data_IF_947844705196
#
_entry.id   IF_947844705196
#
_cell.length_a   1.000
_cell.length_b   1.000
_cell.length_c   1.000
_cell.angle_alpha   90.00
_cell.angle_beta   90.00
_cell.angle_gamma   90.00
#
_symmetry.space_group_name_H-M   'P 1'
#
loop_
_entity.id
_entity.type
_entity.pdbx_description
1 polymer ?
#
# COMPACT_ATOMS: atom_id res chain seq x y z
N UNK A 1 -17.20 19.27 -12.76
CA UNK A 1 -17.13 18.69 -11.52
C UNK A 1 -16.07 18.20 -11.13
N UNK A 2 -15.14 18.70 -10.01
CA UNK A 2 -13.99 17.88 -9.49
C UNK A 2 -13.87 17.83 -7.88
N UNK A 3 -13.08 16.79 -7.77
CA UNK A 3 -12.59 16.60 -5.93
C UNK A 3 -12.06 17.91 -5.94
N UNK A 4 -12.30 18.04 -4.21
CA UNK A 4 -11.35 19.54 -3.94
C UNK A 4 -10.38 19.12 -3.59
N UNK A 5 -8.86 19.57 -4.33
CA UNK A 5 -7.58 19.46 -4.02
C UNK A 5 -7.16 20.35 -3.18
N UNK A 6 -6.91 21.53 -2.73
CA UNK A 6 -6.70 22.52 -2.40
C UNK A 6 -6.64 22.30 -0.59
N UNK A 7 -6.52 21.38 0.25
CA UNK A 7 -5.90 21.08 1.35
C UNK A 7 -4.42 21.28 1.68
N UNK A 8 -3.74 21.52 2.62
CA UNK A 8 -2.53 21.81 2.85
C UNK A 8 -2.15 20.43 2.69
N UNK A 9 -2.24 19.63 2.66
CA UNK A 9 -1.90 18.18 2.24
C UNK A 9 -2.00 17.58 1.51
N UNK A 10 -1.54 16.40 -0.06
CA UNK A 10 -2.09 15.67 -0.81
C UNK A 10 -2.34 14.76 -0.08
N UNK A 11 -1.58 14.23 0.69
CA UNK A 11 -2.49 13.32 1.32
C UNK A 11 -1.26 12.09 1.76
N UNK A 12 -2.02 10.81 2.23
CA UNK A 12 -1.01 9.65 2.43
C UNK A 12 -0.94 8.91 1.43
N UNK A 13 -0.01 8.43 1.15
CA UNK A 13 -0.01 7.00 0.24
C UNK A 13 0.64 5.75 1.17
N UNK A 14 -0.01 4.15 0.76
CA UNK A 14 0.53 3.36 1.54
C UNK A 14 0.53 2.58 0.53
N UNK A 15 2.25 1.62 0.42
CA UNK A 15 2.68 0.63 -0.47
C UNK A 15 2.90 -0.81 0.08
N UNK A 16 1.83 -1.53 0.19
CA UNK A 16 2.09 -3.07 0.73
C UNK A 16 2.88 -3.69 0.05
N UNK A 17 4.17 -4.09 -0.29
CA UNK A 17 4.84 -4.32 -0.84
C UNK A 17 5.11 -6.03 -1.01
N UNK A 18 5.15 -6.84 -1.31
CA UNK A 18 5.16 -8.28 -0.99
C UNK A 18 5.72 -9.33 -1.90
N UNK A 19 6.83 -9.24 -1.76
CA UNK A 19 8.16 -9.99 -2.68
C UNK A 19 8.01 -11.99 -2.03
N UNK A 20 8.10 -11.89 -0.82
CA UNK A 20 8.24 -13.02 -0.26
C UNK A 20 6.83 -13.56 0.70
N UNK A 21 6.65 -15.22 0.32
CA UNK A 21 6.07 -15.65 1.00
C UNK A 21 6.02 -16.94 1.63
N UNK A 22 5.24 -17.02 3.01
CA UNK A 22 5.21 -18.50 3.89
C UNK A 22 3.98 -19.38 3.19
N UNK A 23 4.05 -19.68 2.76
CA UNK A 23 3.19 -20.39 1.80
C UNK A 23 3.54 -21.16 0.38
N UNK A 24 3.36 -22.09 0.86
CA UNK A 24 4.17 -23.03 -0.32
C UNK A 24 3.79 -23.22 -1.83
N UNK A 25 2.60 -22.96 -2.29
CA UNK A 25 2.55 -23.07 -3.76
C UNK A 25 2.32 -21.53 -4.22
N UNK A 26 3.23 -19.95 -3.71
CA UNK A 26 3.41 -18.95 -3.70
C UNK A 26 4.72 -19.19 -4.33
N UNK A 27 5.50 -18.44 -5.60
CA UNK A 27 6.60 -18.28 -5.90
C UNK A 27 7.06 -16.53 -5.29
N UNK A 28 8.01 -16.51 -5.19
CA UNK A 28 8.74 -15.26 -4.64
C UNK A 28 8.42 -14.27 -6.52
N UNK A 29 8.07 -12.86 -5.68
CA UNK A 29 7.61 -11.96 -6.80
C UNK A 29 8.94 -11.04 -7.19
N UNK A 30 10.19 -11.53 -7.50
CA UNK A 30 10.88 -10.69 -7.81
C UNK A 30 10.59 -9.67 -8.74
N UNK A 31 11.28 -8.29 -8.64
CA UNK A 31 10.96 -7.52 -9.23
C UNK A 31 10.12 -6.65 -8.72
N UNK A 32 9.20 -6.85 -7.80
CA UNK A 32 8.29 -6.03 -7.46
C UNK A 32 8.68 -4.47 -6.28
N UNK A 33 10.06 -4.62 -5.99
CA UNK A 33 11.03 -3.53 -5.30
C UNK A 33 11.16 -2.90 -6.82
N UNK A 34 11.36 -2.65 -7.51
CA UNK A 34 11.75 -2.01 -9.20
C UNK A 34 10.31 -1.58 -8.90
N UNK A 35 9.01 -1.96 -9.28
CA UNK A 35 7.67 -1.55 -9.66
C UNK A 35 7.70 -0.63 -8.11
N UNK A 36 7.42 -1.00 -6.79
CA UNK A 36 7.41 -0.03 -5.63
C UNK A 36 8.65 1.19 -5.70
N UNK A 37 9.89 1.20 -5.89
CA UNK A 37 10.13 2.10 -5.82
C UNK A 37 9.91 3.12 -7.04
N UNK A 38 9.71 2.77 -8.27
CA UNK A 38 9.04 3.45 -9.31
C UNK A 38 7.80 4.17 -9.03
N UNK A 39 6.82 3.42 -8.29
CA UNK A 39 5.30 3.95 -7.75
C UNK A 39 5.79 5.12 -6.71
N UNK A 40 6.94 4.99 -5.29
CA UNK A 40 7.04 5.80 -4.60
C UNK A 40 7.80 6.78 -5.29
N UNK A 41 8.10 6.98 -6.12
CA UNK A 41 9.09 7.95 -6.84
C UNK A 41 7.56 8.72 -7.45
N UNK A 42 6.78 8.31 -8.60
CA UNK A 42 6.03 9.60 -8.99
C UNK A 42 5.26 9.64 -8.10
N UNK A 43 4.81 9.08 -6.81
CA UNK A 43 3.73 9.25 -5.66
C UNK A 43 4.57 10.75 -4.86
N UNK A 44 5.45 10.53 -4.48
CA UNK A 44 6.23 11.46 -4.31
C UNK A 44 6.65 12.91 -4.75
N UNK A 45 6.64 12.43 -6.16
CA UNK A 45 6.35 13.52 -7.24
C UNK A 45 5.12 14.39 -7.36
N UNK A 46 4.01 13.44 -6.92
CA UNK A 46 2.50 14.08 -6.77
C UNK A 46 2.05 14.56 -5.88
N UNK A 47 3.47 14.57 -4.51
CA UNK A 47 3.07 15.20 -3.30
C UNK A 47 3.07 14.64 -1.95
N UNK A 48 2.51 13.15 -2.26
CA UNK A 48 2.23 12.08 -1.29
C UNK A 48 3.05 11.95 -0.38
N UNK A 49 2.73 11.61 0.92
CA UNK A 49 3.87 11.47 2.03
C UNK A 49 3.63 10.02 2.24
N UNK A 50 4.39 9.05 0.94
CA UNK A 50 4.87 7.64 0.78
C UNK A 50 5.39 6.59 1.89
N UNK A 51 4.22 6.05 2.54
CA UNK A 51 5.16 5.11 3.74
C UNK A 51 5.03 3.81 2.36
N UNK A 52 6.32 2.50 2.83
CA UNK A 52 6.44 1.67 1.87
C UNK A 52 6.43 0.17 3.36
N UNK A 53 5.51 -0.66 3.26
CA UNK A 53 5.38 -1.75 4.07
C UNK A 53 5.69 -3.34 3.43
N UNK A 54 7.03 -3.73 3.73
CA UNK A 54 7.65 -5.16 2.90
C UNK A 54 6.96 -5.97 3.83
N UNK A 55 6.54 -7.38 2.77
CA UNK A 55 6.74 -8.68 3.30
C UNK A 55 5.42 -8.76 4.91
N UNK A 56 4.76 -8.15 4.74
CA UNK A 56 3.79 -7.78 6.06
C UNK A 56 2.67 -8.68 6.51
N UNK A 57 2.57 -9.40 7.84
CA UNK A 57 2.15 -10.66 7.45
C UNK A 57 -0.08 -9.96 7.52
N UNK A 58 -0.88 -10.76 7.83
CA UNK A 58 -2.15 -10.48 7.71
C UNK A 58 -2.53 -9.48 8.74
N UNK A 59 -2.33 -9.98 9.66
CA UNK A 59 -2.79 -8.71 11.09
C UNK A 59 -1.59 -7.79 11.04
N UNK A 60 -0.57 -7.93 10.70
CA UNK A 60 0.48 -6.38 10.52
C UNK A 60 -0.30 -5.78 9.68
N UNK A 61 -1.04 -6.24 8.41
CA UNK A 61 -2.07 -5.46 7.24
C UNK A 61 -2.86 -4.70 7.93
N UNK A 62 -4.02 -5.94 8.77
CA UNK A 62 -4.77 -5.21 9.06
C UNK A 62 -4.55 -3.95 10.73
N UNK A 63 -3.72 -4.13 11.70
CA UNK A 63 -3.29 -3.39 12.23
C UNK A 63 -3.10 -1.80 11.37
N UNK A 64 -1.75 -2.09 10.79
CA UNK A 64 -1.80 -0.70 9.85
C UNK A 64 -3.02 -0.13 8.83
N UNK A 65 -3.72 -1.32 8.30
CA UNK A 65 -5.00 -0.35 8.01
C UNK A 65 -5.55 0.42 8.66
N UNK A 66 -6.00 -0.19 10.00
CA UNK A 66 -6.67 0.05 11.15
C UNK A 66 -6.10 1.91 11.54
N UNK A 67 -5.06 1.60 11.93
CA UNK A 67 -3.95 2.91 12.11
C UNK A 67 -4.35 3.89 11.15
N UNK A 68 -4.31 3.30 10.01
CA UNK A 68 -4.64 4.64 8.96
C UNK A 68 -5.85 5.12 9.01
N UNK A 69 -6.72 4.45 9.18
CA UNK A 69 -8.37 4.44 8.97
C UNK A 69 -8.52 5.31 10.76
N UNK A 70 -7.67 5.27 11.65
CA UNK A 70 -8.02 6.52 12.78
C UNK A 70 -7.18 7.68 12.92
N UNK A 71 -6.22 8.05 11.81
CA UNK A 71 -5.66 9.18 11.41
C UNK A 71 -6.73 10.10 11.17
N UNK A 72 -6.19 11.21 11.83
CA UNK A 72 -6.76 12.77 11.11
C UNK A 72 -6.39 13.00 9.75
N UNK A 73 -7.41 13.18 9.30
CA UNK A 73 -7.32 13.08 7.60
C UNK A 73 -8.02 14.98 7.39
N UNK A 74 -8.16 15.62 7.96
CA UNK A 74 -9.02 17.11 7.73
C UNK A 74 -7.82 17.85 6.74
N UNK A 75 -6.69 18.20 7.05
CA UNK A 75 -5.84 18.63 5.89
C UNK A 75 -5.32 17.63 4.73
N UNK A 76 -5.57 16.54 4.62
CA UNK A 76 -5.42 15.64 3.54
C UNK A 76 -6.48 15.78 2.21
N UNK A 77 -6.21 15.83 1.08
CA UNK A 77 -7.01 15.94 -0.26
C UNK A 77 -7.35 14.50 -0.47
N UNK A 78 -6.66 13.56 -0.16
CA UNK A 78 -7.15 12.11 -0.48
C UNK A 78 -6.10 11.40 0.42
N UNK A 79 -6.33 9.86 0.12
CA UNK A 79 -5.88 8.72 0.71
C UNK A 79 -5.43 8.01 -0.57
N UNK A 80 -4.24 7.28 -0.27
CA UNK A 80 -3.97 6.28 -1.86
C UNK A 80 -3.39 4.93 -0.95
N UNK A 81 -3.72 3.75 -1.11
CA UNK A 81 -3.51 2.76 -0.79
C UNK A 81 -3.02 1.86 -2.56
N UNK A 82 -1.78 0.99 -2.63
CA UNK A 82 -1.12 -0.25 -3.63
C UNK A 82 -0.96 -1.16 -2.76
N UNK A 83 -1.20 -2.43 -3.56
CA UNK A 83 -1.18 -3.42 -3.19
C UNK A 83 -0.28 -4.33 -4.17
N UNK A 84 1.13 -4.62 -3.78
CA UNK A 84 1.49 -5.22 -4.52
C UNK A 84 2.00 -6.97 -4.38
N UNK A 85 1.26 -7.48 -4.75
CA UNK A 85 1.47 -9.14 -4.11
C UNK A 85 0.26 -10.00 -5.21
N UNK A 86 0.68 -11.30 -4.58
CA UNK A 86 -0.46 -12.28 -5.63
C UNK A 86 -1.49 -12.06 -4.97
N UNK A 87 -2.39 -12.38 -5.90
CA UNK A 87 -3.83 -12.56 -6.11
C UNK A 87 -4.88 -13.71 -7.18
N UNK A 88 -5.76 -13.45 -6.37
CA UNK A 88 -6.80 -14.49 -7.38
C UNK A 88 -8.18 -13.50 -7.28
N UNK A 89 -9.17 -13.76 -8.18
CA UNK A 89 -10.60 -13.13 -8.36
C UNK A 89 -11.06 -13.00 -6.78
N UNK A 90 -10.98 -11.64 -6.06
CA UNK A 90 -11.89 -11.96 -4.90
C UNK A 90 -10.56 -11.63 -3.51
N UNK A 91 -9.34 -12.16 -4.02
CA UNK A 91 -8.66 -12.77 -3.04
C UNK A 91 -7.44 -11.74 -2.96
N UNK A 92 -6.44 -11.17 -2.38
CA UNK A 92 -5.08 -10.65 -2.23
C UNK A 92 -4.23 -11.72 -0.80
N UNK A 93 -3.19 -11.49 -1.38
CA UNK A 93 -2.21 -12.15 -0.51
C UNK A 93 -1.58 -11.39 0.73
N UNK A 94 -1.35 -11.70 2.02
CA UNK A 94 0.01 -10.95 3.00
C UNK A 94 1.04 -12.03 2.80
N UNK A 95 1.85 -11.89 3.65
CA UNK A 95 3.38 -12.87 3.39
C UNK A 95 2.53 -14.15 3.88
N UNK A 96 1.74 -14.16 4.75
CA UNK A 96 1.23 -15.99 5.19
C UNK A 96 -0.21 -16.36 5.39
N UNK A 97 -1.04 -15.74 5.02
CA UNK A 97 -1.85 -15.81 4.24
C UNK A 97 -2.86 -15.05 3.28
N UNK A 98 -4.23 -15.44 2.68
CA UNK A 98 -4.76 -14.39 1.66
C UNK A 98 -5.66 -13.48 2.51
N UNK A 99 -6.39 -12.76 2.20
CA UNK A 99 -7.42 -11.98 2.96
C UNK A 99 -8.33 -10.87 1.42
#
# INVERSE_FOLDING_TARGET
PYYNMNHKNRGIAVIFNHEHFDIHNLKSRTGTNVDCDNLSKVLKSLGFRVTILNNLKFEDVNRYLQQVAEMDHTENDCLLMAVLSHGEMGMLYAKDTHY
#
